data_IF_623066043275
#
_entry.id   IF_623066043275
#
_cell.length_a   1.000
_cell.length_b   1.000
_cell.length_c   1.000
_cell.angle_alpha   90.00
_cell.angle_beta   90.00
_cell.angle_gamma   90.00
#
_symmetry.space_group_name_H-M   'P 1'
#
loop_
_entity.id
_entity.type
_entity.pdbx_description
1 polymer ?
#
# COMPACT_ATOMS: atom_id res chain seq x y z
N UNK A 1 -12.65 -5.36 14.91
CA UNK A 1 -12.63 -6.10 13.81
C UNK A 1 -12.98 -4.99 12.62
N UNK A 2 -11.87 -4.65 11.80
CA UNK A 2 -13.02 -4.30 10.04
C UNK A 2 -14.28 -4.73 9.92
N UNK A 3 -14.95 -4.05 9.51
CA UNK A 3 -16.18 -4.38 8.90
C UNK A 3 -16.11 -4.56 7.07
N UNK A 4 -16.93 -4.96 6.39
CA UNK A 4 -17.36 -4.71 4.73
C UNK A 4 -17.52 -3.47 4.64
N UNK A 5 -18.18 -2.07 5.39
CA UNK A 5 -18.40 -0.98 5.38
C UNK A 5 -17.16 -0.04 5.05
N UNK A 6 -15.97 -0.65 5.99
CA UNK A 6 -14.39 0.01 6.15
C UNK A 6 -13.86 -0.46 4.91
N UNK A 7 -13.81 -1.44 4.35
CA UNK A 7 -13.44 -1.92 3.10
C UNK A 7 -13.66 -0.89 2.08
N UNK A 8 -14.97 -0.64 1.98
CA UNK A 8 -16.00 -0.01 0.62
C UNK A 8 -14.86 1.51 1.13
N UNK A 9 -14.94 2.01 2.54
CA UNK A 9 -15.13 3.33 2.60
C UNK A 9 -13.17 3.32 2.39
N UNK A 10 -12.59 2.66 2.46
CA UNK A 10 -11.08 2.39 2.24
C UNK A 10 -10.73 2.34 0.69
N UNK A 11 -11.93 1.96 -0.04
CA UNK A 11 -11.66 1.72 -1.67
C UNK A 11 -11.99 2.97 -2.21
N UNK A 12 -12.61 3.57 -1.49
CA UNK A 12 -13.15 5.04 -2.21
C UNK A 12 -11.84 5.98 -1.97
N UNK A 13 -11.17 6.42 -0.63
CA UNK A 13 -9.91 6.92 -0.10
C UNK A 13 -9.35 6.74 -1.20
N UNK A 14 -8.68 5.94 -1.42
CA UNK A 14 -7.75 5.11 -2.19
C UNK A 14 -7.98 5.49 -3.81
N UNK A 15 -9.10 5.42 -4.26
CA UNK A 15 -9.47 5.65 -5.92
C UNK A 15 -8.91 6.94 -6.21
N UNK A 16 -8.21 6.58 -8.05
CA UNK A 16 -7.61 7.47 -8.32
C UNK A 16 -5.78 7.49 -7.93
N UNK A 17 -5.72 7.07 -7.25
CA UNK A 17 -4.31 7.03 -6.47
C UNK A 17 -3.82 5.98 -6.78
N UNK A 18 -4.59 4.59 -6.29
CA UNK A 18 -3.81 3.35 -6.19
C UNK A 18 -4.57 2.16 -7.50
N UNK A 19 -3.63 1.74 -8.04
CA UNK A 19 -4.09 1.02 -9.37
C UNK A 19 -5.04 0.22 -8.78
N UNK A 20 -5.82 -0.32 -9.25
CA UNK A 20 -7.39 -1.35 -9.58
C UNK A 20 -6.14 -2.61 -10.20
N UNK A 21 -5.72 -3.08 -9.43
CA UNK A 21 -4.30 -4.02 -10.31
C UNK A 21 -5.35 -5.42 -10.65
N UNK A 22 -5.08 -6.20 -11.85
CA UNK A 22 -6.02 -7.23 -12.27
C UNK A 22 -5.86 -8.95 -11.66
N UNK A 23 -7.13 -9.58 -11.63
CA UNK A 23 -6.85 -10.51 -10.70
C UNK A 23 -6.72 -11.50 -11.97
N UNK A 24 -5.03 -12.35 -12.20
CA UNK A 24 -5.09 -13.37 -13.11
C UNK A 24 -4.89 -14.86 -12.82
N UNK A 25 -5.49 -15.51 -13.51
CA UNK A 25 -5.65 -16.67 -13.48
C UNK A 25 -4.20 -17.07 -14.00
N UNK A 26 -3.25 -17.93 -13.41
CA UNK A 26 -2.32 -18.39 -13.15
C UNK A 26 -2.46 -20.11 -14.04
N UNK A 27 -2.16 -20.72 -15.17
CA UNK A 27 -2.06 -21.53 -15.44
C UNK A 27 -1.26 -22.50 -15.19
N UNK A 28 0.57 -22.33 -14.66
CA UNK A 28 1.30 -22.81 -14.56
C UNK A 28 0.97 -23.62 -13.07
N UNK A 29 0.62 -22.50 -11.99
CA UNK A 29 0.70 -22.63 -10.74
C UNK A 29 -0.81 -23.66 -10.22
N UNK A 30 -1.49 -23.37 -11.27
CA UNK A 30 -3.32 -24.18 -11.11
C UNK A 30 -2.52 -25.59 -11.85
N UNK A 31 -1.66 -26.27 -12.46
CA UNK A 31 -1.50 -27.03 -12.75
C UNK A 31 -0.40 -27.97 -11.75
N UNK A 32 0.50 -27.19 -11.36
CA UNK A 32 1.45 -27.72 -10.22
C UNK A 32 0.50 -27.28 -8.34
N UNK A 33 -0.13 -27.09 -8.65
CA UNK A 33 -1.10 -27.56 -7.32
C UNK A 33 -2.44 -28.23 -7.76
N UNK A 34 -3.29 -28.44 -8.62
CA UNK A 34 -4.19 -29.02 -8.99
C UNK A 34 -5.52 -28.28 -8.49
N UNK A 35 -5.55 -26.68 -8.15
CA UNK A 35 -6.04 -25.72 -7.80
C UNK A 35 -5.98 -24.97 -8.66
N UNK A 36 -7.35 -24.15 -8.56
CA UNK A 36 -7.47 -22.94 -9.58
C UNK A 36 -7.17 -21.31 -8.93
N UNK A 37 -5.65 -21.53 -9.55
CA UNK A 37 -4.93 -20.36 -8.96
C UNK A 37 -5.06 -18.93 -9.70
N UNK A 38 -5.31 -18.00 -8.40
CA UNK A 38 -5.33 -16.58 -9.46
C UNK A 38 -4.36 -15.81 -8.43
N UNK A 39 -3.68 -15.05 -9.16
CA UNK A 39 -2.79 -14.05 -8.76
C UNK A 39 -3.27 -12.27 -8.63
N UNK A 40 -3.98 -11.73 -8.13
CA UNK A 40 -3.52 -10.51 -7.48
C UNK A 40 -2.45 -9.66 -7.77
N UNK A 41 -2.54 -9.09 -9.05
CA UNK A 41 -0.95 -8.38 -9.44
C UNK A 41 -0.81 -7.21 -8.42
N UNK A 42 -0.40 -7.18 -7.52
CA UNK A 42 0.60 -5.84 -6.75
C UNK A 42 1.58 -5.52 -7.03
N UNK A 43 2.20 -5.99 -7.23
CA UNK A 43 4.04 -5.95 -8.49
C UNK A 43 3.50 -4.66 -9.74
N UNK A 44 2.44 -4.81 -10.07
CA UNK A 44 1.94 -3.69 -11.17
C UNK A 44 1.53 -2.02 -10.29
N UNK A 45 1.35 -2.09 -9.22
CA UNK A 45 1.32 -0.92 -8.50
C UNK A 45 2.27 0.32 -8.59
N UNK A 46 2.57 1.37 -8.74
CA UNK A 46 3.59 2.12 -8.91
C UNK A 46 4.69 2.38 -7.81
N UNK A 47 4.57 1.89 -6.70
CA UNK A 47 5.11 1.46 -5.87
C UNK A 47 5.98 -0.33 -5.45
N UNK A 48 5.04 -0.79 -6.30
CA UNK A 48 5.67 -2.45 -6.77
C UNK A 48 5.00 -3.40 -5.28
N UNK A 49 4.06 -2.86 -4.66
CA UNK A 49 3.59 -3.86 -3.86
C UNK A 49 1.96 -3.01 -3.37
N UNK A 50 1.70 -3.97 -2.55
CA UNK A 50 0.07 -3.58 -2.10
C UNK A 50 0.18 -3.14 -0.87
N UNK A 51 1.44 -2.53 -0.23
CA UNK A 51 1.52 -1.38 1.21
C UNK A 51 1.14 0.11 0.72
N UNK A 52 1.24 0.08 -0.51
CA UNK A 52 0.09 1.71 -0.65
C UNK A 52 -1.29 1.63 -0.36
N UNK A 53 -2.10 1.07 -0.37
CA UNK A 53 -3.29 0.63 -0.39
C UNK A 53 -3.34 0.99 1.39
N UNK A 54 -2.84 0.54 2.31
CA UNK A 54 -2.83 1.18 3.61
C UNK A 54 -2.04 2.21 4.14
N UNK A 55 -0.95 1.97 3.58
CA UNK A 55 -0.47 3.23 3.51
C UNK A 55 -1.29 4.86 3.40
N UNK A 56 -1.72 4.97 1.98
CA UNK A 56 -2.38 5.73 1.67
C UNK A 56 -3.69 5.85 2.53
N UNK A 57 -4.66 5.03 2.27
CA UNK A 57 -5.63 4.47 3.30
C UNK A 57 -5.60 5.48 5.02
N UNK A 58 -4.54 5.22 5.73
CA UNK A 58 -4.41 5.88 6.70
C UNK A 58 -3.93 7.35 7.16
N UNK A 59 -2.81 7.51 6.30
CA UNK A 59 -2.69 8.91 5.97
C UNK A 59 -3.35 10.17 5.36
N UNK A 60 -4.57 9.48 4.29
CA UNK A 60 -5.43 10.42 3.96
C UNK A 60 -6.59 10.95 5.04
N UNK A 61 -5.99 10.06 5.98
CA UNK A 61 -7.57 10.14 7.52
C UNK A 61 -7.07 10.93 7.92
N UNK A 62 -5.97 11.23 8.23
CA UNK A 62 -5.31 12.49 9.06
C UNK A 62 -5.81 13.86 9.65
N UNK A 63 -6.10 14.23 10.57
CA UNK A 63 -6.66 15.39 10.54
C UNK A 63 -5.38 16.34 10.55
N UNK A 64 -6.00 18.01 10.75
CA UNK A 64 -4.90 18.63 10.42
C UNK A 64 -3.80 19.14 11.70
N UNK A 65 -3.91 18.56 12.65
CA UNK A 65 -2.85 18.35 13.88
C UNK A 65 -1.71 16.96 13.75
N UNK A 66 -2.34 15.90 13.34
CA UNK A 66 -1.65 14.94 12.93
C UNK A 66 -1.07 14.89 11.84
N UNK A 67 -1.38 15.75 10.66
CA UNK A 67 -0.99 15.90 9.62
C UNK A 67 0.60 16.97 9.62
N UNK A 68 0.58 18.04 10.34
CA UNK A 68 1.19 18.88 11.19
C UNK A 68 2.38 18.40 11.70
N UNK A 69 1.96 17.61 12.65
CA UNK A 69 2.96 16.20 13.40
C UNK A 69 3.38 15.82 12.16
N UNK A 70 3.26 15.49 11.46
CA UNK A 70 3.80 14.52 9.94
C UNK A 70 3.61 12.88 10.67
N UNK A 71 4.40 12.01 9.57
CA UNK A 71 3.99 10.82 10.08
C UNK A 71 5.63 10.16 10.25
N UNK A 72 5.76 8.88 10.69
CA UNK A 72 6.34 8.26 11.68
C UNK A 72 6.63 6.86 11.03
N UNK A 73 7.42 6.14 10.25
CA UNK A 73 7.81 5.05 10.14
C UNK A 73 8.95 4.23 10.08
N UNK A 74 9.06 2.97 10.34
CA UNK A 74 10.34 2.28 10.46
C UNK A 74 9.93 0.87 9.22
N UNK A 75 10.67 0.91 8.54
CA UNK A 75 10.80 -0.54 7.73
C UNK A 75 12.08 -0.07 6.28
N UNK A 76 12.41 -0.90 5.70
CA UNK A 76 13.19 -0.71 4.50
C UNK A 76 13.00 -1.36 3.54
N UNK A 77 11.41 -2.05 3.61
CA UNK A 77 11.15 -2.45 2.29
C UNK A 77 9.74 -1.42 1.81
N UNK A 78 8.92 -3.06 1.27
CA UNK A 78 7.73 -2.19 0.58
C UNK A 78 7.01 -1.14 1.39
N UNK A 79 6.67 -1.19 2.40
CA UNK A 79 5.81 -0.07 3.41
C UNK A 79 6.98 1.29 3.47
N UNK A 80 8.29 1.31 3.86
CA UNK A 80 8.76 2.52 3.03
C UNK A 80 8.38 3.06 2.27
N UNK A 81 8.47 2.70 0.89
CA UNK A 81 7.78 3.06 -0.35
C UNK A 81 6.75 3.34 0.08
N UNK A 82 5.38 2.92 0.03
CA UNK A 82 4.06 3.06 0.47
C UNK A 82 3.83 4.02 1.23
N UNK A 83 4.58 4.23 2.29
CA UNK A 83 4.65 5.35 2.73
C UNK A 83 5.25 6.56 2.72
N UNK A 84 6.06 6.78 1.70
CA UNK A 84 7.05 7.79 1.21
C UNK A 84 6.14 8.00 0.09
N UNK A 85 5.75 7.18 -0.66
CA UNK A 85 4.46 7.39 -1.48
C UNK A 85 3.70 8.08 -1.21
N UNK A 86 2.85 7.81 -0.27
CA UNK A 86 1.66 8.68 0.40
C UNK A 86 1.95 9.94 0.75
N UNK A 87 2.73 9.95 1.75
CA UNK A 87 3.40 11.45 2.02
C UNK A 87 3.47 12.56 1.49
N UNK A 88 4.12 11.97 -0.11
CA UNK A 88 4.39 12.72 -1.14
C UNK A 88 3.08 13.34 -1.47
N UNK A 89 2.08 12.54 -2.16
CA UNK A 89 1.22 12.89 -2.58
C UNK A 89 0.24 13.92 -2.26
N UNK A 90 -0.10 13.34 -0.52
CA UNK A 90 -0.76 14.28 0.42
C UNK A 90 0.31 15.56 1.12
N UNK A 91 1.03 15.39 0.38
CA UNK A 91 2.13 16.73 1.22
C UNK A 91 2.10 16.35 2.89
N UNK A 92 2.30 15.77 3.28
CA UNK A 92 2.70 15.28 3.87
C UNK A 92 3.96 15.10 4.68
N UNK A 93 4.37 15.50 5.72
CA UNK A 93 5.76 15.31 5.96
C UNK A 93 6.24 13.62 6.64
N UNK A 94 6.54 12.74 6.18
CA UNK A 94 7.02 11.63 6.44
C UNK A 94 8.67 11.45 7.09
N UNK A 95 8.68 11.04 7.97
CA UNK A 95 10.32 10.23 8.65
C UNK A 95 10.35 8.39 8.33
N UNK A 96 11.14 8.00 7.58
CA UNK A 96 11.35 6.60 7.94
C UNK A 96 12.73 6.21 8.35
N UNK A 97 12.78 5.70 9.21
CA UNK A 97 13.83 4.84 9.57
C UNK A 97 14.26 3.39 9.32
N UNK A 98 15.49 3.30 8.90
CA UNK A 98 15.66 2.22 8.33
C UNK A 98 17.31 1.58 9.10
N UNK A 99 17.58 0.61 8.77
CA UNK A 99 19.08 -0.32 9.39
C UNK A 99 19.66 0.73 8.71
N UNK A 100 20.86 0.73 8.98
CA UNK A 100 22.23 1.12 8.98
C UNK A 100 22.60 1.04 7.74
N UNK A 101 22.08 -0.58 7.40
CA UNK A 101 23.43 -1.59 6.35
C UNK A 101 22.14 -1.52 5.43
N UNK A 102 20.82 -0.92 5.34
CA UNK A 102 19.76 -0.90 3.81
C UNK A 102 20.26 0.22 2.99
N UNK A 103 20.47 -0.88 1.39
CA UNK A 103 20.69 -0.75 0.15
C UNK A 103 19.38 0.53 0.03
N UNK A 104 20.02 1.73 -0.43
CA UNK A 104 18.90 2.70 -0.65
C UNK A 104 18.99 2.65 -2.89
#
# INVERSE_FOLDING_TARGET
MPTAADVEKAAEIISGVVERTPLYYSPRLSEMTGAKIYLKREDLQGVRSYKIRGAYNVIAQLNDEQRRAGVVAASAGNHAQGVAYACRTLEVQGRIYVPSNTCL
#
